data_IF_689614207677
#
_entry.id   IF_689614207677
#
_cell.length_a   1.000
_cell.length_b   1.000
_cell.length_c   1.000
_cell.angle_alpha   90.00
_cell.angle_beta   90.00
_cell.angle_gamma   90.00
#
_symmetry.space_group_name_H-M   'P 1'
#
loop_
_entity.id
_entity.type
_entity.pdbx_description
1 polymer ?
#
# COMPACT_ATOMS: atom_id res chain seq x y z
N UNK A 1 -10.03 -18.74 31.15
CA UNK A 1 -9.73 -17.83 29.71
C UNK A 1 -10.83 -18.23 29.13
N UNK A 2 -12.27 -17.98 28.54
CA UNK A 2 -12.79 -18.19 27.44
C UNK A 2 -11.98 -17.82 25.94
N UNK A 3 -12.48 -18.76 24.88
CA UNK A 3 -11.99 -18.46 23.50
C UNK A 3 -12.18 -17.14 22.62
N UNK A 4 -11.03 -16.63 22.56
CA UNK A 4 -11.13 -15.13 21.64
C UNK A 4 -12.10 -15.31 20.93
N UNK A 5 -12.99 -14.16 20.65
CA UNK A 5 -13.82 -14.58 19.19
C UNK A 5 -13.38 -14.44 18.26
N UNK A 6 -13.60 -15.63 17.46
CA UNK A 6 -13.30 -16.20 15.95
C UNK A 6 -12.96 -14.54 15.65
N UNK A 7 -11.57 -14.70 14.57
CA UNK A 7 -11.81 -13.75 13.50
C UNK A 7 -12.98 -13.73 12.48
N UNK A 8 -13.81 -12.36 12.24
CA UNK A 8 -14.48 -12.68 11.07
C UNK A 8 -14.09 -12.99 10.20
N UNK A 9 -14.59 -13.91 9.18
CA UNK A 9 -14.04 -13.77 7.91
C UNK A 9 -14.37 -12.12 6.69
N UNK A 10 -13.59 -11.55 6.24
CA UNK A 10 -13.68 -10.15 5.49
C UNK A 10 -14.48 -10.29 4.42
N UNK A 11 -14.53 -11.44 3.80
CA UNK A 11 -15.40 -11.72 2.71
C UNK A 11 -17.05 -11.76 2.39
N UNK A 12 -17.11 -12.54 3.59
CA UNK A 12 -18.95 -12.83 3.94
C UNK A 12 -18.84 -13.30 5.06
N UNK A 13 -18.17 -12.61 6.25
CA UNK A 13 -18.71 -12.33 7.66
C UNK A 13 -18.56 -13.44 8.19
N UNK A 14 -18.59 -14.39 8.17
CA UNK A 14 -19.10 -15.61 8.54
C UNK A 14 -17.64 -16.05 9.33
N UNK A 15 -17.82 -16.53 10.20
CA UNK A 15 -16.53 -17.19 11.51
C UNK A 15 -15.38 -18.24 10.91
N UNK A 16 -14.15 -17.34 10.88
CA UNK A 16 -12.91 -18.39 10.67
C UNK A 16 -12.75 -19.44 11.42
N UNK A 17 -13.21 -19.40 12.69
CA UNK A 17 -12.88 -20.01 13.46
C UNK A 17 -11.64 -20.11 13.80
N UNK A 18 -10.32 -20.72 14.31
CA UNK A 18 -9.20 -20.72 15.15
C UNK A 18 -8.09 -20.62 13.85
N UNK A 19 -6.98 -20.16 14.72
CA UNK A 19 -5.96 -20.38 13.39
C UNK A 19 -5.31 -21.23 13.49
N UNK A 20 -5.02 -22.27 14.54
CA UNK A 20 -4.24 -23.77 13.99
C UNK A 20 -5.20 -25.03 13.36
N UNK A 21 -7.02 -24.55 13.38
CA UNK A 21 -7.56 -25.79 12.85
C UNK A 21 -8.11 -25.09 11.56
N UNK A 22 -8.18 -24.19 11.24
CA UNK A 22 -8.48 -23.34 9.99
C UNK A 22 -7.28 -22.74 9.13
N UNK A 23 -6.53 -23.21 7.69
CA UNK A 23 -5.12 -23.07 7.44
C UNK A 23 -5.33 -22.42 5.98
N UNK A 24 -6.92 -21.62 6.24
CA UNK A 24 -7.29 -21.01 5.28
C UNK A 24 -7.64 -19.19 6.08
N UNK A 25 -7.40 -19.58 7.38
CA UNK A 25 -7.09 -18.20 8.54
C UNK A 25 -6.83 -17.09 8.01
N UNK A 26 -7.22 -15.84 7.97
CA UNK A 26 -8.11 -15.02 8.56
C UNK A 26 -9.69 -15.54 7.71
N UNK A 27 -9.65 -15.81 6.71
CA UNK A 27 -10.71 -16.16 5.86
C UNK A 27 -11.29 -17.89 6.00
N UNK A 28 -13.27 -17.77 6.23
CA UNK A 28 -13.95 -18.73 6.40
C UNK A 28 -13.21 -20.02 5.64
N UNK A 29 -12.67 -19.58 4.36
CA UNK A 29 -12.36 -21.47 3.27
C UNK A 29 -11.60 -20.59 2.70
N UNK A 30 -10.67 -21.93 1.45
CA UNK A 30 -10.46 -21.54 0.13
C UNK A 30 -10.82 -21.02 -0.67
N UNK A 31 -12.38 -20.78 -0.53
CA UNK A 31 -13.07 -19.99 -1.72
C UNK A 31 -12.72 -18.71 -1.04
N UNK A 32 -13.15 -18.07 0.06
CA UNK A 32 -12.74 -16.74 0.04
C UNK A 32 -11.69 -16.42 0.14
N UNK A 33 -10.57 -16.88 0.24
CA UNK A 33 -9.03 -16.62 0.40
C UNK A 33 -8.91 -16.03 -1.36
N UNK A 34 -9.44 -17.45 -2.44
CA UNK A 34 -9.27 -16.68 -3.61
C UNK A 34 -10.21 -15.58 -4.33
N UNK A 35 -11.21 -15.35 -3.69
CA UNK A 35 -12.01 -14.08 -3.45
C UNK A 35 -11.14 -12.84 -3.24
N UNK A 36 -10.57 -12.72 -2.12
CA UNK A 36 -9.86 -11.62 -1.99
C UNK A 36 -8.74 -10.89 -2.75
N UNK A 37 -8.56 -12.48 -3.56
CA UNK A 37 -7.37 -12.95 -4.37
C UNK A 37 -7.47 -11.75 -5.64
N UNK A 38 -8.85 -12.04 -6.09
CA UNK A 38 -9.14 -11.42 -7.51
C UNK A 38 -9.10 -9.71 -6.52
N UNK A 39 -10.22 -9.25 -6.19
CA UNK A 39 -10.10 -7.89 -5.12
C UNK A 39 -9.07 -7.25 -5.41
N UNK A 40 -7.65 -8.83 -5.07
CA UNK A 40 -6.19 -7.32 -5.12
C UNK A 40 -6.10 -7.34 -6.88
N UNK A 41 -5.99 -8.55 -7.38
CA UNK A 41 -5.80 -8.07 -8.42
C UNK A 41 -6.71 -7.03 -9.76
N UNK A 42 -7.83 -7.19 -9.32
CA UNK A 42 -9.08 -6.11 -10.22
C UNK A 42 -8.70 -4.99 -9.44
N UNK A 43 -8.17 -4.21 -8.46
CA UNK A 43 -7.77 -3.40 -8.09
C UNK A 43 -8.69 -2.62 -6.93
N UNK A 44 -9.77 -3.78 -6.79
CA UNK A 44 -10.76 -2.98 -5.46
C UNK A 44 -10.68 -2.50 -4.49
N UNK A 45 -9.30 -2.87 -3.70
CA UNK A 45 -8.42 -2.34 -3.21
C UNK A 45 -7.72 -1.06 -3.18
N UNK A 46 -8.34 0.20 -3.03
CA UNK A 46 -7.96 1.91 -3.34
C UNK A 46 -7.91 2.44 -2.09
N UNK A 47 -6.74 3.25 -1.72
CA UNK A 47 -6.95 4.09 -0.47
C UNK A 47 -7.36 5.39 -1.15
N UNK A 48 -8.41 6.35 -1.45
CA UNK A 48 -8.79 7.75 -1.83
C UNK A 48 -8.04 8.18 -1.33
N UNK A 49 -7.42 9.28 -2.23
CA UNK A 49 -6.52 10.23 -2.41
C UNK A 49 -6.78 11.47 -2.67
N UNK A 50 -6.23 12.57 -2.20
CA UNK A 50 -6.34 13.99 -2.97
C UNK A 50 -6.31 14.07 -4.37
N UNK A 51 -7.12 14.95 -5.20
CA UNK A 51 -7.05 14.52 -6.73
C UNK A 51 -5.76 14.89 -6.72
N UNK A 52 -4.94 14.34 -7.57
CA UNK A 52 -4.13 14.32 -8.64
C UNK A 52 -3.70 15.24 -9.36
N UNK A 53 -3.35 16.78 -9.17
CA UNK A 53 -3.23 17.80 -9.78
C UNK A 53 -2.42 17.55 -11.17
N UNK A 54 -2.38 17.38 -12.01
CA UNK A 54 -1.24 16.95 -13.31
C UNK A 54 0.01 18.48 -13.36
N UNK A 55 -0.03 19.05 -12.69
CA UNK A 55 0.80 20.14 -12.63
C UNK A 55 1.91 20.13 -11.70
N UNK A 56 1.37 19.16 -10.02
CA UNK A 56 2.21 19.33 -9.15
C UNK A 56 3.59 17.81 -8.90
N UNK A 57 3.76 16.99 -9.83
CA UNK A 57 4.37 15.77 -9.86
C UNK A 57 5.56 15.81 -10.70
N UNK A 58 5.62 17.05 -12.04
CA UNK A 58 6.36 17.30 -12.64
C UNK A 58 7.83 18.42 -11.80
N UNK A 59 7.61 19.19 -10.78
CA UNK A 59 8.10 19.92 -10.25
C UNK A 59 8.82 19.23 -8.99
N UNK A 60 8.05 18.18 -8.38
CA UNK A 60 8.96 17.44 -7.77
C UNK A 60 10.00 16.59 -7.53
N UNK A 61 10.00 16.22 -9.11
CA UNK A 61 11.05 14.97 -9.50
C UNK A 61 11.96 16.15 -9.86
N UNK A 62 11.83 17.82 -10.84
CA UNK A 62 12.45 17.92 -11.30
C UNK A 62 13.45 18.92 -10.33
N UNK A 63 12.55 19.59 -8.95
CA UNK A 63 13.77 19.78 -7.53
C UNK A 63 14.55 18.71 -7.59
N UNK A 64 14.56 17.25 -7.54
CA UNK A 64 14.86 16.17 -7.21
C UNK A 64 16.62 16.03 -8.11
N UNK A 65 16.35 16.70 -9.34
CA UNK A 65 17.32 16.36 -10.42
C UNK A 65 18.48 17.98 -10.41
N UNK A 66 17.62 19.23 -9.81
CA UNK A 66 18.73 19.85 -9.41
C UNK A 66 19.56 20.10 -8.59
N UNK A 67 19.63 18.91 -8.01
CA UNK A 67 20.57 19.38 -6.67
C UNK A 67 21.60 18.15 -6.66
N UNK A 68 21.98 17.60 -7.51
CA UNK A 68 22.98 16.50 -8.33
C UNK A 68 23.71 16.75 -9.02
N UNK A 69 24.18 17.70 -9.14
CA UNK A 69 25.42 18.44 -10.00
C UNK A 69 27.04 18.97 -8.69
N UNK A 70 27.69 18.34 -9.23
CA UNK A 70 29.44 18.64 -8.90
C UNK A 70 30.06 19.59 -9.55
N UNK A 71 30.05 21.05 -9.39
CA UNK A 71 31.03 21.64 -9.77
C UNK A 71 31.50 22.39 -8.45
N UNK A 72 32.50 22.39 -7.80
CA UNK A 72 34.10 22.56 -9.14
C UNK A 72 34.44 24.08 -8.91
N UNK A 73 35.55 24.35 -8.24
CA UNK A 73 36.21 25.68 -7.94
C UNK A 73 36.54 26.24 -9.37
N UNK A 74 36.40 27.53 -9.42
CA UNK A 74 37.07 28.90 -10.19
C UNK A 74 36.77 29.83 -9.95
N UNK A 75 37.80 30.95 -10.17
CA UNK A 75 38.22 31.96 -9.20
C UNK A 75 37.88 33.31 -9.77
N UNK A 76 38.05 34.76 -9.15
CA UNK A 76 38.39 35.98 -9.94
C UNK A 76 37.20 36.96 -10.21
N UNK A 77 36.77 38.24 -10.01
CA UNK A 77 37.54 39.12 -10.12
C UNK A 77 36.69 40.05 -8.86
N UNK A 78 37.79 40.99 -8.60
CA UNK A 78 37.88 42.72 -7.98
C UNK A 78 36.22 43.39 -7.34
N UNK A 79 36.60 43.77 -6.08
CA UNK A 79 37.01 45.48 -6.11
C UNK A 79 37.71 45.55 -4.08
#
# INVERSE_FOLDING_TARGET
MGPLPGASCPICRKSAGPRPENPAFPFCSAQCKLVDLGRWLDGSYRVPGPPVSSSGDAEALESRRRTDGPEGNAQEEDE
#
